data_IF_032801171891
#
_entry.id   IF_032801171891
#
_cell.length_a   1.000
_cell.length_b   1.000
_cell.length_c   1.000
_cell.angle_alpha   90.00
_cell.angle_beta   90.00
_cell.angle_gamma   90.00
#
_symmetry.space_group_name_H-M   'P 1'
#
loop_
_entity.id
_entity.type
_entity.pdbx_description
1 polymer ?
#
# COMPACT_ATOMS: atom_id res chain seq x y z
N UNK A 1 20.69 30.79 -2.76
CA UNK A 1 20.02 29.87 -2.16
C UNK A 1 20.88 28.87 -2.64
N UNK A 2 20.80 27.57 -1.70
CA UNK A 2 21.46 26.19 -2.57
C UNK A 2 19.91 25.58 -3.14
N UNK A 3 20.00 26.23 -4.09
CA UNK A 3 19.37 24.73 -5.07
C UNK A 3 19.41 23.39 -5.10
N UNK A 4 18.42 22.42 -4.67
CA UNK A 4 18.61 21.10 -4.18
C UNK A 4 17.66 20.45 -5.54
N UNK A 5 18.44 19.85 -6.32
CA UNK A 5 17.33 18.60 -7.42
C UNK A 5 16.74 17.42 -5.74
N UNK A 6 15.34 17.39 -6.21
CA UNK A 6 15.02 15.99 -5.32
C UNK A 6 14.16 15.34 -6.16
N UNK A 7 14.54 13.89 -6.14
CA UNK A 7 13.84 12.90 -7.00
C UNK A 7 13.16 12.22 -6.04
N UNK A 8 11.87 11.79 -6.21
CA UNK A 8 11.33 10.50 -5.59
C UNK A 8 10.78 9.64 -6.23
N UNK A 9 11.00 8.43 -5.38
CA UNK A 9 10.67 7.07 -5.52
C UNK A 9 10.35 6.08 -4.59
N UNK A 10 8.93 5.16 -5.46
CA UNK A 10 8.08 4.93 -4.12
C UNK A 10 8.72 3.57 -3.49
N UNK A 11 9.80 2.77 -4.71
CA UNK A 11 10.19 1.57 -4.59
C UNK A 11 11.48 1.48 -4.25
N UNK A 12 11.86 1.26 -3.19
CA UNK A 12 13.09 1.11 -2.52
C UNK A 12 14.20 0.41 -3.78
N UNK A 13 13.63 -0.66 -4.27
CA UNK A 13 14.82 -0.99 -5.56
C UNK A 13 15.26 -0.17 -6.67
N UNK A 14 13.86 0.54 -6.62
CA UNK A 14 13.94 1.58 -8.25
C UNK A 14 15.17 3.10 -7.42
N UNK A 15 14.67 3.29 -6.22
CA UNK A 15 15.66 4.32 -5.36
C UNK A 15 16.92 3.75 -5.62
N UNK A 16 17.07 2.73 -5.49
CA UNK A 16 18.57 1.66 -5.13
C UNK A 16 19.15 1.93 -6.85
N UNK A 17 18.93 1.41 -7.49
CA UNK A 17 19.18 1.70 -9.02
C UNK A 17 19.63 3.06 -9.18
N UNK A 18 19.17 4.21 -9.22
CA UNK A 18 19.10 5.43 -9.28
C UNK A 18 20.38 6.19 -8.50
N UNK A 19 20.49 6.18 -7.26
CA UNK A 19 21.53 5.99 -6.29
C UNK A 19 22.91 4.99 -6.12
N UNK A 20 22.46 4.06 -7.22
CA UNK A 20 24.01 3.60 -7.52
C UNK A 20 24.64 4.07 -9.05
N UNK A 21 23.70 4.71 -9.71
CA UNK A 21 24.00 5.40 -10.81
C UNK A 21 24.80 6.93 -10.24
N UNK A 22 24.27 7.65 -9.30
CA UNK A 22 24.94 8.87 -8.65
C UNK A 22 25.72 8.74 -8.54
N UNK A 23 26.10 7.22 -7.66
CA UNK A 23 27.48 6.94 -7.04
C UNK A 23 28.71 6.56 -8.34
N UNK A 24 28.22 6.38 -9.32
CA UNK A 24 28.79 5.72 -10.29
C UNK A 24 29.59 6.94 -10.81
N UNK A 25 28.61 7.96 -10.87
CA UNK A 25 29.00 9.37 -11.89
C UNK A 25 29.47 10.23 -10.49
N UNK A 26 30.32 9.59 -9.67
CA UNK A 26 30.86 10.54 -8.12
C UNK A 26 29.82 11.08 -7.73
N UNK A 27 28.65 11.51 -7.69
CA UNK A 27 27.87 12.58 -7.55
C UNK A 27 27.90 12.16 -5.90
N UNK A 28 27.63 13.19 -4.88
CA UNK A 28 26.79 13.04 -3.50
C UNK A 28 24.90 13.52 -3.52
N UNK A 29 24.96 12.57 -3.18
CA UNK A 29 23.37 12.17 -2.49
C UNK A 29 22.93 12.33 -1.34
N UNK A 30 21.59 12.88 -0.75
CA UNK A 30 20.75 12.76 0.43
C UNK A 30 19.56 12.17 0.41
N UNK A 31 19.91 10.77 1.09
CA UNK A 31 18.95 9.57 0.93
C UNK A 31 17.77 10.34 2.10
N UNK A 32 16.35 10.35 2.27
CA UNK A 32 15.69 11.18 2.77
C UNK A 32 14.23 9.96 2.65
N UNK A 33 13.82 9.26 3.69
CA UNK A 33 12.17 8.41 3.70
C UNK A 33 11.36 9.55 3.61
N UNK A 34 10.00 10.00 2.83
CA UNK A 34 9.02 10.61 3.59
C UNK A 34 8.09 9.53 4.20
N UNK A 35 7.68 10.25 5.11
CA UNK A 35 6.70 9.75 6.41
C UNK A 35 5.12 9.40 6.00
N UNK A 36 4.84 10.34 5.34
CA UNK A 36 3.41 10.18 5.03
C UNK A 36 3.50 9.00 4.25
N UNK A 37 3.87 8.60 2.58
CA UNK A 37 3.76 7.37 2.24
C UNK A 37 5.09 6.58 2.08
N UNK A 38 5.67 6.73 2.69
CA UNK A 38 6.95 5.70 2.51
C UNK A 38 7.88 6.06 1.34
N UNK A 39 7.69 6.92 0.62
CA UNK A 39 9.04 6.84 -0.71
C UNK A 39 10.40 6.97 -0.22
N UNK A 40 11.45 6.66 -1.23
CA UNK A 40 12.39 7.14 -0.97
C UNK A 40 12.62 8.44 -1.72
N UNK A 41 13.21 9.61 -0.98
CA UNK A 41 13.67 10.96 -1.90
C UNK A 41 15.20 10.67 -2.05
N UNK A 42 15.72 10.93 -2.62
CA UNK A 42 16.97 11.51 -3.11
C UNK A 42 17.28 13.28 -3.41
N UNK A 43 18.01 13.54 -3.02
CA UNK A 43 18.47 14.96 -3.03
C UNK A 43 19.86 14.91 -3.81
N UNK A 44 19.96 16.10 -4.68
CA UNK A 44 21.73 16.02 -5.60
C UNK A 44 22.18 17.53 -5.46
N UNK A 45 22.74 18.16 -5.10
CA UNK A 45 23.39 19.49 -4.92
C UNK A 45 23.45 19.57 -6.37
N UNK A 46 22.83 21.23 -6.81
CA UNK A 46 23.02 21.57 -7.80
C UNK A 46 24.51 21.66 -8.06
N UNK A 47 25.10 21.99 -9.35
CA UNK A 47 26.38 22.00 -9.56
C UNK A 47 26.90 20.88 -10.69
N UNK A 48 25.76 20.02 -11.19
CA UNK A 48 25.96 19.07 -12.18
C UNK A 48 26.19 19.57 -13.28
N UNK A 49 26.74 19.25 -14.35
CA UNK A 49 27.15 19.62 -15.76
C UNK A 49 25.73 19.37 -16.28
N UNK A 50 25.43 20.48 -17.28
CA UNK A 50 24.08 20.27 -18.16
C UNK A 50 24.06 19.10 -18.75
N UNK A 51 24.91 18.26 -19.28
CA UNK A 51 25.02 17.55 -20.14
C UNK A 51 24.47 15.92 -19.17
N UNK A 52 25.32 15.78 -17.56
CA UNK A 52 24.57 15.07 -16.70
C UNK A 52 23.46 15.32 -16.20
N UNK A 53 22.85 16.62 -16.12
CA UNK A 53 21.65 16.57 -15.68
C UNK A 53 20.64 16.01 -17.10
N UNK A 54 20.47 16.21 -18.05
CA UNK A 54 19.99 15.43 -19.26
C UNK A 54 19.74 14.04 -19.27
N UNK A 55 21.02 13.86 -18.77
CA UNK A 55 21.47 12.02 -18.78
C UNK A 55 20.57 11.96 -17.34
N UNK A 56 20.78 12.87 -16.42
CA UNK A 56 19.97 12.23 -14.50
C UNK A 56 18.61 12.23 -15.36
N UNK A 57 17.68 13.41 -15.50
CA UNK A 57 16.28 13.48 -16.34
C UNK A 57 15.43 12.12 -16.91
N UNK A 58 16.90 12.09 -18.47
CA UNK A 58 16.37 10.81 -19.02
C UNK A 58 16.19 9.59 -18.38
N UNK A 59 17.12 9.46 -17.51
CA UNK A 59 17.41 7.97 -16.44
C UNK A 59 16.17 7.93 -15.21
N UNK A 60 15.85 9.28 -14.71
CA UNK A 60 14.90 9.44 -13.64
C UNK A 60 13.18 8.78 -14.26
N UNK A 61 12.89 9.30 -15.84
CA UNK A 61 11.48 9.32 -16.42
C UNK A 61 11.55 8.09 -16.48
N UNK A 62 12.70 7.20 -17.25
CA UNK A 62 12.39 5.76 -17.41
C UNK A 62 12.55 5.00 -15.91
N UNK A 63 13.45 4.98 -15.29
CA UNK A 63 12.87 4.41 -13.86
C UNK A 63 11.64 4.75 -13.41
N UNK A 64 11.33 5.88 -12.99
CA UNK A 64 9.92 6.45 -12.73
C UNK A 64 8.72 5.86 -13.57
N UNK A 65 8.91 5.47 -14.87
CA UNK A 65 7.63 4.36 -15.55
C UNK A 65 7.93 2.85 -14.52
N UNK A 66 9.50 2.54 -14.60
CA UNK A 66 9.39 1.14 -13.89
C UNK A 66 8.48 1.14 -12.40
N UNK A 67 8.96 2.47 -11.82
CA UNK A 67 8.88 2.40 -10.28
C UNK A 67 7.09 2.49 -9.83
N UNK A 68 6.34 2.86 -11.35
CA UNK A 68 5.13 2.84 -11.45
C UNK A 68 4.61 1.45 -12.05
N UNK A 69 5.70 0.98 -13.08
CA UNK A 69 4.85 -0.52 -13.15
C UNK A 69 4.99 -1.03 -12.11
N UNK A 70 6.11 -1.22 -11.68
CA UNK A 70 6.22 -1.68 -10.56
C UNK A 70 5.09 -1.58 -9.06
N UNK A 71 5.32 -0.23 -8.75
CA UNK A 71 3.81 -0.21 -7.95
C UNK A 71 2.28 -0.69 -8.45
N UNK A 72 2.34 -0.70 -9.75
CA UNK A 72 1.09 -1.25 -10.47
C UNK A 72 1.57 -2.76 -10.30
N UNK A 73 2.22 -3.50 -11.25
CA UNK A 73 2.52 -5.06 -10.58
C UNK A 73 2.78 -5.29 -9.05
N UNK A 74 2.73 -4.13 -8.16
CA UNK A 74 2.79 -4.42 -7.02
C UNK A 74 1.80 -4.62 -6.22
N UNK A 75 0.72 -3.73 -7.07
CA UNK A 75 -0.79 -3.92 -6.45
C UNK A 75 -1.03 -5.34 -7.58
N UNK A 76 -0.67 -5.41 -8.39
CA UNK A 76 -1.08 -6.93 -9.45
C UNK A 76 -0.77 -8.20 -8.72
N UNK A 77 0.41 -8.02 -8.03
CA UNK A 77 0.90 -9.10 -7.22
C UNK A 77 1.08 -8.94 -5.44
N UNK A 78 0.70 -7.52 -5.00
CA UNK A 78 -0.15 -7.35 -3.81
C UNK A 78 -1.33 -7.96 -3.61
N UNK A 79 -2.46 -8.66 -4.95
CA UNK A 79 -3.17 -9.79 -4.89
C UNK A 79 -2.90 -10.81 -3.93
N UNK A 80 -1.28 -11.02 -3.86
CA UNK A 80 -1.20 -12.29 -2.38
C UNK A 80 -0.73 -11.59 -1.28
N UNK A 81 -0.59 -10.72 -1.14
CA UNK A 81 0.21 -10.18 0.42
C UNK A 81 -0.70 -9.04 1.25
N UNK A 82 -1.59 -8.20 0.47
CA UNK A 82 -2.21 -6.95 1.21
C UNK A 82 -3.62 -7.84 2.19
N UNK A 83 -3.00 -8.14 3.21
CA UNK A 83 -3.83 -8.72 4.55
C UNK A 83 -4.61 -7.81 4.48
N UNK A 84 -6.07 -8.36 4.43
CA UNK A 84 -6.96 -7.41 4.33
C UNK A 84 -7.40 -7.76 5.85
N UNK A 85 -6.73 -6.73 6.50
CA UNK A 85 -6.99 -6.10 7.79
C UNK A 85 -9.03 -5.67 8.53
N UNK A 86 -9.55 -6.60 8.58
CA UNK A 86 -10.93 -5.88 8.84
C UNK A 86 -11.29 -5.34 9.87
N UNK A 87 -11.66 -4.06 10.20
CA UNK A 87 -11.38 -3.12 11.29
C UNK A 87 -12.83 -3.41 11.83
N UNK A 88 -12.91 -4.47 12.96
CA UNK A 88 -14.36 -4.85 13.33
C UNK A 88 -14.29 -3.75 15.00
N UNK A 89 -15.64 -2.90 14.95
CA UNK A 89 -15.95 -2.44 15.87
C UNK A 89 -17.11 -3.25 16.87
N UNK A 90 -16.62 -3.40 17.87
CA UNK A 90 -17.27 -4.09 19.28
C UNK A 90 -17.96 -3.08 19.45
N UNK A 91 -19.25 -3.80 20.69
CA UNK A 91 -20.59 -2.85 21.41
C UNK A 91 -20.09 -2.26 22.55
N UNK A 92 -18.40 -2.47 22.75
CA UNK A 92 -17.67 -1.53 23.90
C UNK A 92 -16.89 -0.61 23.56
N UNK A 93 -17.13 0.15 22.19
CA UNK A 93 -15.95 0.71 21.45
C UNK A 93 -14.67 0.36 21.24
N UNK A 94 -14.42 -1.34 21.73
CA UNK A 94 -13.12 -1.83 21.26
C UNK A 94 -13.19 -2.05 19.93
N UNK A 95 -11.76 -1.83 19.22
CA UNK A 95 -11.35 -2.02 18.07
C UNK A 95 -11.01 -3.00 17.67
N UNK A 96 -11.01 -3.87 17.05
CA UNK A 96 -9.85 -5.20 16.70
C UNK A 96 -9.94 -5.68 15.16
N UNK A 97 -8.68 -5.54 15.20
CA UNK A 97 -8.51 -6.22 13.55
C UNK A 97 -8.65 -7.78 13.30
N UNK A 98 -9.33 -8.17 12.98
CA UNK A 98 -9.26 -9.34 11.99
C UNK A 98 -8.44 -9.70 10.90
N UNK A 99 -7.36 -9.97 10.99
CA UNK A 99 -6.58 -10.86 9.84
C UNK A 99 -7.36 -12.23 8.91
N UNK A 100 -7.55 -11.05 7.96
CA UNK A 100 -8.38 -12.91 6.94
C UNK A 100 -7.50 -12.50 5.35
N UNK A 101 -7.40 -13.82 5.31
CA UNK A 101 -6.75 -13.90 3.95
C UNK A 101 -7.41 -13.39 2.87
N UNK A 102 -6.10 -12.76 2.28
CA UNK A 102 -6.52 -11.80 0.98
C UNK A 102 -7.02 -12.71 -0.51
N UNK A 103 -6.80 -14.07 -0.57
CA UNK A 103 -7.16 -15.18 -1.67
C UNK A 103 -9.06 -15.02 -0.94
N UNK A 104 -9.27 -15.15 -0.11
CA UNK A 104 -10.48 -15.70 0.74
C UNK A 104 -11.46 -13.99 0.43
N UNK A 105 -10.98 -13.40 0.53
CA UNK A 105 -11.13 -11.95 0.67
C UNK A 105 -11.70 -11.30 -0.70
N UNK A 106 -10.65 -11.02 -1.56
CA UNK A 106 -11.31 -11.58 -3.02
C UNK A 106 -12.26 -11.99 -3.13
N UNK A 107 -12.14 -13.18 -3.20
CA UNK A 107 -12.94 -14.39 -4.14
C UNK A 107 -14.03 -14.17 -3.22
N UNK A 108 -14.84 -13.04 -1.95
CA UNK A 108 -15.85 -12.87 -1.57
C UNK A 108 -16.25 -12.20 -2.40
N UNK A 109 -15.28 -10.62 -2.46
CA UNK A 109 -15.84 -9.65 -2.60
C UNK A 109 -15.77 -9.25 -4.32
N UNK A 110 -15.29 -10.66 -4.83
CA UNK A 110 -16.13 -10.87 -6.48
C UNK A 110 -17.70 -11.49 -6.43
N UNK A 111 -18.10 -11.26 -5.19
CA UNK A 111 -19.59 -11.69 -5.15
C UNK A 111 -20.80 -11.27 -4.53
N UNK A 112 -19.72 -10.44 -3.98
CA UNK A 112 -20.88 -9.91 -3.00
C UNK A 112 -19.99 -8.63 -2.45
N UNK A 113 -21.31 -7.47 -2.83
CA UNK A 113 -20.29 -5.96 -2.28
C UNK A 113 -19.85 -6.22 -0.67
N UNK A 114 -18.85 -4.87 -0.56
CA UNK A 114 -18.70 -4.14 0.93
C UNK A 114 -19.24 -4.35 1.74
N UNK A 115 -20.96 -3.69 1.45
CA UNK A 115 -21.90 -3.41 2.20
C UNK A 115 -22.37 -4.37 2.72
N UNK A 116 -22.73 -5.64 1.95
CA UNK A 116 -23.11 -6.92 2.35
C UNK A 116 -22.27 -7.83 2.97
N UNK A 117 -20.77 -7.49 3.01
CA UNK A 117 -19.87 -8.09 3.49
C UNK A 117 -20.10 -7.29 4.84
N UNK A 118 -19.81 -6.21 5.07
CA UNK A 118 -19.99 -5.12 6.20
C UNK A 118 -21.63 -6.05 7.49
N UNK A 119 -22.80 -5.85 6.67
CA UNK A 119 -23.80 -6.15 6.88
C UNK A 119 -23.40 -7.77 8.05
N UNK A 120 -23.21 -8.89 6.72
CA UNK A 120 -22.69 -9.99 7.28
C UNK A 120 -21.82 -9.96 9.01
N UNK A 121 -20.75 -9.26 8.87
CA UNK A 121 -19.93 -9.40 9.93
C UNK A 121 -20.48 -8.43 11.38
N UNK A 122 -21.30 -7.40 11.06
CA UNK A 122 -22.29 -6.93 12.04
C UNK A 122 -23.14 -7.97 12.80
N UNK A 123 -23.44 -8.75 12.09
CA UNK A 123 -24.58 -10.11 11.93
C UNK A 123 -23.99 -10.69 13.51
N UNK A 124 -22.71 -11.09 13.08
CA UNK A 124 -22.13 -12.24 13.81
C UNK A 124 -21.53 -11.54 14.99
N UNK A 125 -20.82 -10.39 14.85
CA UNK A 125 -20.61 -9.85 15.98
C UNK A 125 -21.51 -9.33 17.24
N UNK A 126 -23.03 -8.92 16.26
CA UNK A 126 -23.84 -9.10 17.43
C UNK A 126 -24.45 -9.96 18.22
N UNK A 127 -24.50 -10.86 17.52
CA UNK A 127 -24.75 -12.63 17.90
C UNK A 127 -23.44 -13.08 18.95
N UNK A 128 -22.45 -12.96 18.89
CA UNK A 128 -21.44 -13.23 19.15
C UNK A 128 -21.24 -12.00 20.64
N UNK A 129 -21.65 -10.91 20.51
CA UNK A 129 -22.02 -10.23 21.95
C UNK A 129 -23.11 -10.30 22.73
N UNK A 130 -23.89 -10.35 21.74
CA UNK A 130 -25.24 -11.12 22.39
C UNK A 130 -25.82 -12.33 21.74
N UNK A 131 -25.41 -13.64 22.86
CA UNK A 131 -25.86 -14.74 22.56
C UNK A 131 -27.23 -14.67 22.79
N UNK A 132 -27.89 -15.11 21.43
CA UNK A 132 -29.16 -16.08 21.31
C UNK A 132 -29.22 -17.72 21.62
N UNK A 133 -29.57 -17.90 22.75
CA UNK A 133 -29.49 -19.59 22.75
C UNK A 133 -30.74 -19.81 21.90
N UNK A 134 -31.73 -19.45 21.53
CA UNK A 134 -32.81 -19.61 21.11
C UNK A 134 -32.42 -20.55 19.80
N UNK A 135 -33.12 -21.98 19.82
CA UNK A 135 -32.52 -22.87 18.52
C UNK A 135 -33.10 -21.98 16.61
N UNK A 136 -32.20 -22.47 16.07
CA UNK A 136 -32.08 -21.62 14.80
C UNK A 136 -33.37 -22.76 14.08
N UNK A 137 -33.74 -23.40 14.39
CA UNK A 137 -35.06 -24.35 13.70
C UNK A 137 -36.47 -24.10 14.56
N UNK A 138 -36.97 -23.36 14.97
CA UNK A 138 -38.14 -23.20 15.41
C UNK A 138 -38.44 -22.38 13.45
N UNK A 139 -38.75 -22.79 12.82
CA UNK A 139 -39.47 -22.47 11.62
C UNK A 139 -40.99 -22.24 12.49
N UNK A 140 -41.59 -21.54 12.40
CA UNK A 140 -42.98 -21.13 12.96
C UNK A 140 -43.79 -21.47 11.91
N UNK A 141 -45.05 -22.67 12.50
CA UNK A 141 -46.02 -23.20 11.32
C UNK A 141 -46.64 -22.04 10.90
N UNK A 142 -47.01 -21.78 10.25
CA UNK A 142 -48.12 -21.12 9.30
C UNK A 142 -48.97 -22.30 8.22
#
# INVERSE_FOLDING_TARGET
MNEVLEYLFFTSTIADKFASTLQDNGLEYIREIEPMQGATLLKIAEGVDEDLWDTLDELYDDLSTEDQALLEEGLVDEDAKSTAGIYLQLSEGRQTIAQIDPDVMNRMLSVITMDEFNAFIETIVRNVETPDDSAICQRKPN
#
